data_IF_068974420899
#
_entry.id   IF_068974420899
#
_cell.length_a   1.000
_cell.length_b   1.000
_cell.length_c   1.000
_cell.angle_alpha   90.00
_cell.angle_beta   90.00
_cell.angle_gamma   90.00
#
_symmetry.space_group_name_H-M   'P 1'
#
loop_
_entity.id
_entity.type
_entity.pdbx_description
1 polymer ?
#
# COMPACT_ATOMS: atom_id res chain seq x y z
N UNK A 1 -30.02 16.90 -2.33
CA UNK A 1 -28.60 17.16 -1.99
C UNK A 1 -28.58 15.78 -1.26
N UNK A 2 -27.83 14.38 -2.42
CA UNK A 2 -27.14 13.30 -1.60
C UNK A 2 -26.54 13.55 -0.90
N UNK A 3 -26.07 13.26 0.43
CA UNK A 3 -25.09 13.18 1.24
C UNK A 3 -24.29 12.44 1.10
N UNK A 4 -23.04 13.43 0.58
CA UNK A 4 -21.40 13.07 0.23
C UNK A 4 -20.99 12.48 1.13
N UNK A 5 -21.36 11.95 1.89
CA UNK A 5 -20.23 11.15 2.83
C UNK A 5 -19.56 9.85 3.08
N UNK A 6 -18.29 10.89 2.73
CA UNK A 6 -17.31 9.59 2.22
C UNK A 6 -16.90 8.74 3.89
N UNK A 7 -17.02 7.54 3.73
CA UNK A 7 -16.49 6.56 5.22
C UNK A 7 -15.21 5.97 4.87
N UNK A 8 -14.25 6.20 3.60
CA UNK A 8 -12.93 5.58 4.18
C UNK A 8 -12.20 6.71 3.40
N UNK A 9 -11.11 6.82 4.20
CA UNK A 9 -9.99 7.45 3.75
C UNK A 9 -8.72 6.77 3.34
N UNK A 10 -8.19 7.13 2.40
CA UNK A 10 -7.07 6.76 1.70
C UNK A 10 -6.18 7.47 1.12
N UNK A 11 -5.17 7.36 2.37
CA UNK A 11 -3.49 8.34 2.03
C UNK A 11 -2.68 7.50 1.46
N UNK A 12 -2.31 8.62 0.43
CA UNK A 12 -1.62 7.93 -0.81
C UNK A 12 0.05 8.55 -0.80
N UNK A 13 1.20 8.23 -1.16
CA UNK A 13 2.51 9.23 -1.14
C UNK A 13 2.40 10.02 -2.05
N UNK A 14 1.88 9.75 -3.63
CA UNK A 14 1.89 10.39 -4.05
C UNK A 14 1.00 11.17 -5.68
N UNK A 15 1.12 12.03 -6.06
CA UNK A 15 -0.16 12.58 -7.06
C UNK A 15 -0.33 11.95 -8.19
N UNK A 16 1.00 11.72 -8.75
CA UNK A 16 0.73 10.77 -10.10
C UNK A 16 0.43 9.20 -10.48
N UNK A 17 1.16 8.14 -9.77
CA UNK A 17 0.54 7.06 -9.66
C UNK A 17 -0.24 6.17 -8.97
N UNK A 18 -0.21 6.47 -7.95
CA UNK A 18 -1.28 6.19 -6.55
C UNK A 18 -2.33 6.61 -6.60
N UNK A 19 -2.30 8.00 -6.77
CA UNK A 19 -3.17 8.89 -6.70
C UNK A 19 -4.42 8.86 -8.07
N UNK A 20 -4.35 7.80 -9.01
CA UNK A 20 -4.71 7.80 -10.48
C UNK A 20 -5.37 6.18 -10.38
N UNK A 21 -4.45 5.34 -9.64
CA UNK A 21 -4.55 3.95 -9.10
C UNK A 21 -5.64 4.10 -8.23
N UNK A 22 -5.77 4.61 -7.17
CA UNK A 22 -6.84 4.50 -6.06
C UNK A 22 -8.15 5.49 -6.17
N UNK A 23 -7.73 6.62 -6.90
CA UNK A 23 -8.83 7.28 -7.58
C UNK A 23 -9.67 6.37 -8.79
N UNK A 24 -9.22 5.82 -9.50
CA UNK A 24 -9.74 4.35 -10.55
C UNK A 24 -10.51 3.52 -9.87
N UNK A 25 -9.27 2.69 -8.49
CA UNK A 25 -10.20 1.77 -8.07
C UNK A 25 -11.55 2.29 -7.53
N UNK A 26 -11.33 3.65 -6.77
CA UNK A 26 -12.55 4.30 -6.21
C UNK A 26 -13.93 4.35 -6.99
N UNK A 27 -13.80 4.72 -8.07
CA UNK A 27 -14.38 5.04 -9.13
C UNK A 27 -15.31 3.94 -9.91
N UNK A 28 -15.05 2.67 -9.83
CA UNK A 28 -15.88 1.43 -9.68
C UNK A 28 -16.00 0.62 -8.45
N UNK A 29 -15.88 1.44 -7.75
CA UNK A 29 -16.68 0.64 -6.09
C UNK A 29 -17.91 1.09 -6.16
N UNK A 30 -18.68 0.35 -5.42
CA UNK A 30 -20.35 0.52 -5.15
C UNK A 30 -20.50 2.03 -4.79
N UNK A 31 -21.98 2.99 -4.70
CA UNK A 31 -21.69 4.68 -4.00
C UNK A 31 -21.66 4.15 -2.46
N UNK A 32 -22.14 2.89 -2.26
CA UNK A 32 -22.12 2.81 -0.22
C UNK A 32 -21.02 2.70 0.30
N UNK A 33 -19.74 2.60 -0.32
CA UNK A 33 -18.70 2.82 0.06
C UNK A 33 -17.76 3.34 -0.48
N UNK A 34 -18.03 4.93 -0.21
CA UNK A 34 -17.20 5.81 -0.56
C UNK A 34 -16.20 6.56 -0.03
N UNK A 35 -14.57 6.07 -1.29
CA UNK A 35 -13.44 6.35 -0.65
C UNK A 35 -13.04 8.08 -1.13
N UNK A 36 -12.37 8.52 -0.10
CA UNK A 36 -11.30 9.56 -0.44
C UNK A 36 -10.33 9.16 -0.50
N UNK A 37 -9.84 9.83 -1.81
CA UNK A 37 -8.06 9.50 -1.91
C UNK A 37 -7.51 10.93 -1.83
N UNK A 38 -6.68 11.16 -0.98
CA UNK A 38 -5.65 11.76 -0.77
C UNK A 38 -4.38 11.83 -1.26
N UNK A 39 -3.50 12.94 -1.65
CA UNK A 39 -1.85 12.76 -1.91
C UNK A 39 -1.40 13.31 -0.53
N UNK A 40 -0.23 12.63 0.31
CA UNK A 40 0.49 13.74 1.13
C UNK A 40 1.28 14.20 0.43
N UNK A 41 1.93 13.99 -0.64
CA UNK A 41 3.18 14.23 -1.14
C UNK A 41 4.73 14.52 -0.29
N UNK A 42 4.45 13.48 0.37
CA UNK A 42 5.56 13.44 1.25
C UNK A 42 5.56 11.47 1.64
N UNK A 43 6.92 11.65 2.68
CA UNK A 43 7.20 10.14 3.17
C UNK A 43 5.99 10.08 3.93
N UNK A 44 6.21 8.72 4.65
CA UNK A 44 5.99 8.31 5.52
C UNK A 44 6.14 8.89 6.92
N UNK A 45 7.78 9.22 7.21
CA UNK A 45 8.41 9.61 7.92
C UNK A 45 7.61 10.73 8.56
N UNK A 46 6.90 11.87 8.07
CA UNK A 46 6.57 12.80 8.13
C UNK A 46 5.37 12.99 9.23
N UNK A 47 4.57 12.06 9.13
CA UNK A 47 3.48 11.34 9.66
C UNK A 47 3.52 10.77 10.61
N UNK A 48 4.51 9.95 10.72
CA UNK A 48 5.11 9.43 12.01
C UNK A 48 5.76 9.86 12.86
N UNK A 49 6.67 11.22 12.32
CA UNK A 49 7.38 11.92 13.65
C UNK A 49 6.36 13.05 14.13
N UNK A 50 5.16 13.40 13.13
CA UNK A 50 4.46 14.47 13.95
C UNK A 50 3.36 14.06 14.97
N UNK A 51 3.11 12.60 14.59
CA UNK A 51 2.20 12.02 15.90
C UNK A 51 2.90 11.75 16.81
N UNK A 52 4.72 11.08 16.63
CA UNK A 52 5.21 11.10 17.59
C UNK A 52 5.41 12.18 18.70
N UNK A 53 5.98 13.79 17.84
CA UNK A 53 6.29 14.81 18.65
C UNK A 53 5.20 15.36 19.02
N UNK A 54 3.78 15.20 18.82
CA UNK A 54 2.70 15.87 19.45
C UNK A 54 2.27 15.14 21.00
N UNK A 55 2.98 14.18 21.36
CA UNK A 55 2.06 13.51 22.85
C UNK A 55 1.41 12.57 22.50
N UNK A 56 0.93 11.65 21.41
CA UNK A 56 0.20 10.85 21.10
C UNK A 56 -1.20 11.31 21.40
N UNK A 57 -2.04 12.91 21.46
CA UNK A 57 -2.59 13.51 21.06
C UNK A 57 -3.48 13.63 19.53
N UNK A 58 -2.64 13.63 18.64
CA UNK A 58 -2.73 13.90 17.27
C UNK A 58 -3.22 13.21 16.61
N UNK A 59 -4.14 12.94 15.66
CA UNK A 59 -4.68 12.24 14.56
C UNK A 59 -3.96 11.99 13.52
N UNK A 60 -3.98 10.78 12.57
CA UNK A 60 -3.74 11.20 10.77
C UNK A 60 -4.40 12.30 10.32
N UNK A 61 -5.20 12.52 10.65
CA UNK A 61 -6.25 13.83 9.82
C UNK A 61 -5.52 14.96 10.49
N UNK A 62 -5.53 15.42 11.56
CA UNK A 62 -4.84 16.41 12.34
C UNK A 62 -3.05 16.54 11.35
N UNK A 63 -2.70 15.84 11.05
CA UNK A 63 -1.29 15.81 10.45
C UNK A 63 -1.71 16.04 9.25
N UNK A 64 -2.52 15.92 8.46
CA UNK A 64 -2.77 16.16 7.14
C UNK A 64 -3.12 17.26 7.04
N UNK A 65 -3.95 18.07 7.99
CA UNK A 65 -4.67 18.90 8.34
C UNK A 65 -3.48 20.48 7.88
N UNK A 66 -2.37 20.09 9.24
CA UNK A 66 -1.67 20.68 9.44
C UNK A 66 -0.29 20.62 8.33
N UNK A 67 -0.04 19.77 7.57
CA UNK A 67 1.06 19.71 6.60
C UNK A 67 0.97 19.79 5.33
N UNK A 68 -0.42 19.72 4.88
CA UNK A 68 -1.07 19.76 3.94
C UNK A 68 -1.02 21.56 3.23
N UNK A 69 -0.91 21.80 2.51
CA UNK A 69 -1.78 23.00 1.52
C UNK A 69 -3.12 22.85 0.94
N UNK A 70 -3.55 22.42 1.94
CA UNK A 70 -5.09 22.43 1.53
C UNK A 70 -6.15 23.54 1.43
N UNK A 71 -6.95 23.42 0.13
CA UNK A 71 -7.80 24.77 0.01
C UNK A 71 -9.02 24.17 0.67
N UNK A 72 -10.05 25.22 0.72
CA UNK A 72 -10.95 25.34 1.75
C UNK A 72 -11.83 24.26 1.96
N UNK A 73 -12.09 23.95 0.78
CA UNK A 73 -13.37 22.43 0.20
C UNK A 73 -12.17 21.15 0.73
N UNK A 74 -11.12 20.78 0.09
CA UNK A 74 -10.44 19.66 0.97
C UNK A 74 -10.49 19.54 2.47
N UNK A 75 -9.99 20.64 3.13
CA UNK A 75 -9.81 21.07 4.69
C UNK A 75 -11.94 20.68 5.05
N UNK A 76 -12.62 21.14 4.15
CA UNK A 76 -13.97 20.91 4.78
C UNK A 76 -14.28 19.44 4.63
N UNK A 77 -13.91 18.37 3.58
CA UNK A 77 -14.26 16.97 3.31
C UNK A 77 -13.53 16.55 4.57
N UNK A 78 -12.41 16.55 5.03
CA UNK A 78 -11.66 16.18 6.25
C UNK A 78 -12.27 16.37 7.64
N UNK A 79 -12.45 17.34 7.54
CA UNK A 79 -13.24 18.24 9.07
C UNK A 79 -14.80 17.49 9.35
N UNK A 80 -15.65 17.42 7.79
CA UNK A 80 -17.08 17.08 8.24
C UNK A 80 -17.57 15.30 7.87
N UNK A 81 -16.36 15.16 7.62
CA UNK A 81 -16.74 13.59 6.93
C UNK A 81 -15.87 12.80 8.39
N UNK A 82 -16.65 11.81 8.67
CA UNK A 82 -16.31 10.80 9.65
C UNK A 82 -15.98 9.45 9.21
N UNK A 83 -14.68 9.33 8.96
CA UNK A 83 -14.18 8.14 8.59
C UNK A 83 -13.92 7.37 9.62
N UNK A 84 -14.62 6.02 9.17
CA UNK A 84 -14.39 4.99 9.90
C UNK A 84 -13.09 4.25 9.68
N UNK A 85 -12.71 4.18 8.07
CA UNK A 85 -11.43 3.65 8.06
C UNK A 85 -10.47 4.42 7.37
N UNK A 86 -9.27 4.26 7.75
CA UNK A 86 -8.23 5.03 7.23
C UNK A 86 -6.76 4.07 6.67
N UNK A 87 -6.41 4.23 5.56
CA UNK A 87 -5.61 3.38 4.67
C UNK A 87 -4.63 4.26 4.65
N UNK A 88 -3.11 3.85 4.29
CA UNK A 88 -2.01 4.76 4.27
C UNK A 88 -1.12 3.81 3.56
N UNK A 89 -0.78 4.25 2.25
CA UNK A 89 0.17 3.64 1.25
C UNK A 89 1.17 4.01 1.04
N UNK A 90 2.40 3.66 1.52
CA UNK A 90 3.69 4.59 0.87
C UNK A 90 4.44 3.46 -0.06
N UNK A 91 5.59 3.71 -0.31
CA UNK A 91 6.79 3.77 -0.75
C UNK A 91 7.69 2.64 0.28
N UNK A 92 8.69 1.70 -0.01
CA UNK A 92 9.82 1.24 0.33
C UNK A 92 10.85 2.22 0.20
N UNK A 93 11.14 3.19 0.96
CA UNK A 93 12.89 4.20 0.58
C UNK A 93 13.82 3.66 1.30
N UNK A 94 14.14 2.22 0.87
CA UNK A 94 15.54 1.86 1.18
C UNK A 94 16.77 3.14 0.68
N UNK A 95 16.16 3.73 -0.26
CA UNK A 95 17.18 4.81 -1.17
C UNK A 95 17.36 6.23 -0.51
N UNK A 96 16.82 6.31 0.53
CA UNK A 96 16.49 7.40 1.43
C UNK A 96 17.93 8.03 2.07
N UNK A 97 18.57 9.04 1.73
CA UNK A 97 19.41 9.79 2.41
C UNK A 97 19.58 9.76 3.72
N UNK A 98 18.17 9.72 4.32
CA UNK A 98 18.42 10.25 5.82
C UNK A 98 18.12 9.00 6.83
N UNK A 99 18.62 8.12 6.00
CA UNK A 99 18.93 7.02 7.24
C UNK A 99 20.56 6.55 6.71
N UNK A 100 21.63 6.38 8.17
CA UNK A 100 22.96 5.60 7.57
C UNK A 100 23.07 4.52 6.97
N UNK A 101 21.90 3.79 7.63
CA UNK A 101 21.82 1.96 6.35
C UNK A 101 20.64 1.37 6.45
N UNK A 102 20.29 0.32 5.20
CA UNK A 102 19.17 -0.31 4.98
C UNK A 102 18.43 -0.89 6.05
N UNK A 103 19.12 -1.38 7.22
CA UNK A 103 18.82 -1.62 8.27
C UNK A 103 17.72 -1.13 9.16
N UNK A 104 18.37 0.30 9.71
CA UNK A 104 18.17 1.13 10.49
C UNK A 104 16.29 1.75 9.81
N UNK A 105 16.80 2.32 8.23
CA UNK A 105 15.34 1.89 7.54
C UNK A 105 14.05 1.21 7.62
N UNK A 106 14.81 -0.14 7.72
CA UNK A 106 13.75 -1.36 8.05
C UNK A 106 13.12 -1.63 9.30
N UNK A 107 13.89 -0.96 10.60
CA UNK A 107 13.74 -1.35 11.56
C UNK A 107 12.64 0.18 11.52
N UNK A 108 12.84 1.18 11.10
CA UNK A 108 11.89 2.13 11.34
C UNK A 108 10.58 1.47 10.63
N UNK A 109 10.39 1.27 9.74
CA UNK A 109 9.48 0.89 8.92
C UNK A 109 8.52 -0.33 9.89
N UNK A 110 9.45 -1.29 10.29
CA UNK A 110 8.65 -1.85 11.69
C UNK A 110 8.05 -1.27 12.68
N UNK A 111 8.79 -0.18 12.99
CA UNK A 111 8.16 0.95 14.14
C UNK A 111 6.93 1.44 13.50
N UNK A 112 6.65 1.49 12.44
CA UNK A 112 5.91 2.73 11.96
C UNK A 112 4.57 1.14 11.40
N UNK A 113 4.90 0.12 11.02
CA UNK A 113 3.82 -0.64 10.74
C UNK A 113 2.92 -1.05 11.82
N UNK A 114 3.72 -0.99 13.50
CA UNK A 114 3.17 -1.35 14.42
C UNK A 114 2.58 -0.25 15.17
N UNK A 115 3.01 1.03 14.62
CA UNK A 115 1.81 1.79 15.13
C UNK A 115 0.60 2.13 13.97
N UNK A 116 0.32 2.03 12.95
CA UNK A 116 -0.24 2.15 11.65
C UNK A 116 -0.79 0.57 11.20
N UNK A 117 -1.37 -0.22 12.42
CA UNK A 117 -1.98 -1.39 12.73
C UNK A 117 -3.60 -1.57 12.27
N UNK A 118 -3.83 -0.95 12.65
CA UNK A 118 -5.51 -0.87 12.63
C UNK A 118 -6.22 0.75 11.91
N UNK A 119 -7.05 -0.28 10.58
CA UNK A 119 -7.99 0.53 9.60
C UNK A 119 -8.87 1.58 10.56
N UNK A 120 -9.12 1.39 11.62
CA UNK A 120 -10.43 1.23 12.02
C UNK A 120 -10.01 3.13 13.68
N UNK A 121 -8.59 2.72 13.63
CA UNK A 121 -8.03 3.53 14.61
C UNK A 121 -7.78 4.89 13.88
N UNK A 122 -7.94 5.93 14.45
CA UNK A 122 -7.19 7.20 14.46
C UNK A 122 -6.08 7.40 13.69
N UNK A 123 -4.87 6.34 14.13
CA UNK A 123 -3.83 6.73 13.17
C UNK A 123 -4.14 6.00 11.89
N UNK A 124 -5.03 4.79 11.78
CA UNK A 124 -5.04 4.31 10.63
C UNK A 124 -3.96 2.62 10.42
N UNK A 125 -4.36 2.11 8.68
CA UNK A 125 -3.66 0.46 8.80
C UNK A 125 -2.59 1.17 7.28
N UNK A 126 -1.15 0.86 7.85
CA UNK A 126 0.02 0.85 6.69
C UNK A 126 0.31 0.08 5.78
N UNK A 127 0.14 0.30 4.25
CA UNK A 127 0.47 -0.66 3.54
C UNK A 127 1.57 -0.73 2.85
N UNK A 128 2.97 -0.56 3.08
CA UNK A 128 4.63 -0.76 2.01
C UNK A 128 4.50 -1.31 1.32
N UNK A 129 4.70 -0.97 -0.61
CA UNK A 129 5.01 -1.71 -1.50
C UNK A 129 6.47 -2.06 -1.69
N UNK A 130 7.31 -2.85 -2.08
CA UNK A 130 7.95 -3.33 -2.33
C UNK A 130 8.26 -3.54 -3.64
N UNK A 131 9.36 -2.53 -4.02
CA UNK A 131 10.41 -1.25 -3.70
C UNK A 131 8.69 -0.48 -3.79
N UNK A 132 8.00 -0.27 -4.52
CA UNK A 132 6.97 0.71 -4.67
C UNK A 132 5.80 0.65 -5.34
N UNK A 133 5.08 1.62 -5.61
CA UNK A 133 4.39 1.50 -6.24
C UNK A 133 3.91 0.70 -7.39
N UNK A 134 4.78 1.08 -8.23
CA UNK A 134 4.85 0.76 -9.65
C UNK A 134 4.84 -1.44 -9.65
N UNK A 135 5.00 -1.60 -8.91
CA UNK A 135 5.08 -2.89 -7.99
C UNK A 135 4.02 -3.71 -8.29
N UNK A 136 2.70 -2.98 -8.84
CA UNK A 136 1.15 -3.41 -8.84
C UNK A 136 1.36 -4.12 -10.31
N UNK A 137 1.72 -3.34 -11.25
CA UNK A 137 2.20 -4.24 -12.16
C UNK A 137 3.42 -4.30 -13.35
N UNK A 138 4.14 -4.99 -12.49
CA UNK A 138 5.70 -5.59 -12.84
C UNK A 138 5.90 -6.89 -13.15
N UNK A 139 4.35 -7.13 -13.32
CA UNK A 139 4.29 -8.84 -14.01
C UNK A 139 3.28 -8.52 -15.17
N UNK A 140 2.32 -9.44 -15.70
CA UNK A 140 1.23 -9.63 -16.75
C UNK A 140 -0.46 -9.76 -16.03
N UNK A 141 -1.00 -8.51 -15.94
CA UNK A 141 -2.13 -8.87 -15.47
C UNK A 141 -3.23 -9.50 -15.40
N UNK A 142 -3.55 -10.06 -17.10
CA UNK A 142 -3.86 -11.07 -17.42
C UNK A 142 -3.42 -12.95 -17.43
N UNK A 143 -1.84 -12.52 -17.05
CA UNK A 143 -1.37 -13.50 -16.21
C UNK A 143 -0.50 -13.43 -15.29
N UNK A 144 -1.34 -14.29 -13.82
CA UNK A 144 -1.20 -13.59 -12.20
C UNK A 144 0.33 -14.73 -12.18
N UNK A 145 0.31 -15.71 -12.83
CA UNK A 145 1.53 -16.80 -12.45
C UNK A 145 2.76 -16.04 -12.92
N UNK A 146 3.20 -14.80 -14.05
CA UNK A 146 4.35 -14.44 -14.00
C UNK A 146 4.97 -13.65 -13.42
N UNK A 147 3.65 -13.52 -12.19
CA UNK A 147 4.91 -12.48 -10.59
C UNK A 147 5.60 -13.75 -9.91
N UNK A 148 5.19 -15.20 -10.24
CA UNK A 148 5.69 -15.62 -9.39
C UNK A 148 7.29 -15.63 -9.38
N UNK A 149 8.01 -15.98 -8.00
CA UNK A 149 8.97 -15.37 -7.48
C UNK A 149 9.36 -14.17 -7.92
N UNK A 150 8.77 -13.27 -8.42
CA UNK A 150 9.99 -12.15 -8.80
C UNK A 150 10.73 -11.54 -7.86
N UNK A 151 11.42 -11.46 -8.21
CA UNK A 151 12.82 -10.34 -6.76
C UNK A 151 13.34 -9.58 -8.10
N UNK A 152 13.82 -8.34 -7.19
CA UNK A 152 14.69 -7.44 -7.57
C UNK A 152 15.75 -7.79 -6.63
N UNK A 153 17.10 -7.18 -7.07
CA UNK A 153 18.18 -6.94 -5.92
C UNK A 153 18.27 -5.48 -5.44
N UNK A 154 17.90 -5.18 -4.14
CA UNK A 154 17.87 -4.23 -3.34
C UNK A 154 18.75 -3.30 -3.21
N UNK A 155 19.49 -2.80 -4.47
CA UNK A 155 20.74 -1.75 -4.19
C UNK A 155 20.39 -0.75 -5.13
N UNK A 156 20.66 0.87 -4.86
CA UNK A 156 19.95 1.87 -4.99
C UNK A 156 20.45 1.78 -6.42
N UNK A 157 21.33 1.26 -6.86
CA UNK A 157 21.32 1.67 -8.73
C UNK A 157 19.43 0.75 -9.25
N UNK A 158 19.44 0.12 -8.78
CA UNK A 158 18.13 -1.04 -9.31
C UNK A 158 16.86 -0.20 -8.68
N UNK A 159 17.26 0.59 -7.31
CA UNK A 159 15.94 0.66 -6.93
C UNK A 159 15.32 2.52 -7.39
N UNK A 160 16.34 2.99 -8.04
CA UNK A 160 16.11 4.36 -8.76
C UNK A 160 15.95 3.62 -9.80
N UNK A 161 16.32 2.68 -10.61
CA UNK A 161 15.93 2.57 -11.92
C UNK A 161 14.86 1.79 -12.06
N UNK A 162 13.96 1.86 -10.90
CA UNK A 162 12.80 0.05 -10.71
C UNK A 162 11.57 0.50 -11.94
N UNK A 163 11.36 2.02 -12.24
CA UNK A 163 9.86 2.83 -13.03
C UNK A 163 10.51 2.20 -13.94
N UNK A 164 11.68 2.42 -14.45
CA UNK A 164 12.12 2.52 -16.07
C UNK A 164 12.09 0.43 -16.28
N UNK A 165 12.47 -0.59 -15.54
CA UNK A 165 12.21 -1.62 -15.43
C UNK A 165 11.00 -2.41 -15.31
N UNK A 166 10.41 -1.67 -14.48
CA UNK A 166 8.77 -1.94 -14.44
C UNK A 166 8.03 -1.20 -16.07
N UNK A 167 8.56 -0.53 -16.48
CA UNK A 167 8.52 -0.03 -17.98
C UNK A 167 8.19 -0.69 -19.24
N UNK A 168 10.01 -1.81 -19.08
CA UNK A 168 10.03 -2.71 -19.93
C UNK A 168 9.42 -4.38 -19.25
N UNK A 169 9.21 -4.46 -18.34
CA UNK A 169 8.97 -6.25 -18.17
C UNK A 169 7.92 -6.05 -17.35
N UNK A 170 6.70 -5.08 -16.83
CA UNK A 170 5.30 -5.26 -16.73
C UNK A 170 4.51 -5.01 -17.10
N UNK A 171 3.65 -5.29 -17.05
CA UNK A 171 2.33 -4.56 -17.91
C UNK A 171 2.22 -2.88 -18.31
N UNK A 172 1.48 -2.68 -19.75
CA UNK A 172 1.68 -1.15 -20.01
C UNK A 172 0.21 -1.09 -20.07
N UNK A 173 -0.75 -1.53 -19.26
CA UNK A 173 -1.87 -1.27 -19.55
C UNK A 173 -2.60 -0.05 -19.62
N UNK A 174 -3.32 0.85 -19.72
CA UNK A 174 -3.49 2.19 -19.32
C UNK A 174 -4.62 2.25 -17.83
N UNK A 175 -4.03 2.77 -16.91
CA UNK A 175 -4.71 2.69 -15.75
C UNK A 175 -6.38 3.23 -15.72
N UNK A 176 -6.78 3.99 -16.66
CA UNK A 176 -8.05 4.61 -16.93
C UNK A 176 -8.90 3.62 -17.24
N UNK A 177 -8.12 2.10 -18.04
CA UNK A 177 -9.08 1.56 -18.74
C UNK A 177 -9.11 0.05 -18.20
N UNK A 178 -8.70 0.30 -17.21
CA UNK A 178 -9.00 -1.00 -15.33
C UNK A 178 -10.31 -1.15 -15.23
N UNK A 179 -10.38 -2.48 -15.33
CA UNK A 179 -11.60 -3.14 -14.85
C UNK A 179 -11.58 -3.62 -13.03
N UNK A 180 -12.73 -4.29 -12.73
CA UNK A 180 -12.38 -4.46 -11.17
C UNK A 180 -11.80 -5.93 -11.44
N UNK A 181 -11.60 -6.72 -12.90
CA UNK A 181 -11.24 -7.83 -12.54
C UNK A 181 -9.68 -7.59 -12.88
N UNK A 182 -8.97 -6.52 -13.13
CA UNK A 182 -7.62 -5.77 -13.22
C UNK A 182 -7.41 -5.78 -11.79
N UNK A 183 -8.40 -5.46 -11.17
CA UNK A 183 -7.86 -5.22 -9.87
C UNK A 183 -7.66 -6.32 -9.18
N UNK A 184 -8.79 -6.88 -9.37
CA UNK A 184 -9.09 -8.42 -8.62
C UNK A 184 -7.86 -9.28 -9.38
N UNK A 185 -6.86 -9.52 -10.54
CA UNK A 185 -5.92 -9.95 -10.58
C UNK A 185 -4.78 -9.37 -10.15
N UNK A 186 -4.43 -8.15 -10.21
CA UNK A 186 -3.33 -7.47 -9.33
C UNK A 186 -3.72 -8.44 -8.33
N UNK A 187 -4.69 -7.79 -7.23
CA UNK A 187 -4.90 -8.45 -5.80
C UNK A 187 -4.24 -9.87 -5.78
N UNK A 188 -4.89 -10.85 -6.46
CA UNK A 188 -4.55 -12.22 -6.57
C UNK A 188 -3.04 -12.47 -6.58
N UNK A 189 -2.18 -12.15 -7.26
CA UNK A 189 -1.14 -12.33 -7.60
C UNK A 189 -0.28 -11.95 -6.59
N UNK A 190 -0.23 -10.46 -5.53
CA UNK A 190 0.43 -9.96 -4.83
C UNK A 190 -0.12 -10.70 -3.34
N UNK A 191 -1.17 -10.99 -2.89
CA UNK A 191 -1.88 -12.36 -2.23
C UNK A 191 -0.85 -13.64 -2.17
N UNK A 192 -0.53 -14.58 -3.57
CA UNK A 192 -0.05 -15.57 -3.86
C UNK A 192 1.54 -15.29 -3.89
N UNK A 193 1.83 -14.22 -4.26
CA UNK A 193 3.39 -13.75 -3.92
C UNK A 193 3.37 -13.46 -2.49
N UNK A 194 2.96 -12.54 -1.50
CA UNK A 194 2.73 -12.50 0.07
C UNK A 194 2.38 -14.22 0.29
N UNK A 195 1.43 -15.19 -0.16
CA UNK A 195 2.47 -16.33 0.18
C UNK A 195 3.50 -16.75 -0.09
N UNK A 196 4.26 -17.21 -1.16
CA UNK A 196 5.36 -17.69 -1.35
C UNK A 196 6.32 -16.99 -0.44
N UNK A 197 6.65 -15.46 -0.63
CA UNK A 197 7.32 -14.97 0.90
C UNK A 197 7.27 -15.52 2.35
N UNK A 198 5.80 -15.77 2.87
CA UNK A 198 6.09 -16.12 4.01
C UNK A 198 5.75 -17.77 4.40
N UNK A 199 5.28 -18.87 3.88
CA UNK A 199 5.07 -20.01 3.10
C UNK A 199 5.52 -20.89 2.59
N UNK A 200 6.01 -20.16 1.49
CA UNK A 200 7.40 -21.12 0.26
C UNK A 200 6.04 -20.93 -0.67
N UNK A 201 4.93 -20.96 -0.27
CA UNK A 201 3.74 -21.79 -1.23
C UNK A 201 2.85 -20.32 -2.41
N UNK A 202 3.57 -20.67 -3.97
CA UNK A 202 2.39 -20.11 -4.64
C UNK A 202 1.56 -19.96 -4.95
N UNK A 203 -0.01 -19.60 -3.83
CA UNK A 203 -0.99 -19.95 -4.30
C UNK A 203 -2.12 -19.26 -3.46
N UNK A 204 -3.33 -19.21 -3.97
CA UNK A 204 -4.17 -18.12 -3.13
C UNK A 204 -4.61 -18.28 -1.33
N UNK A 205 -4.64 -17.35 -1.18
CA UNK A 205 -4.74 -17.66 0.61
C UNK A 205 -5.82 -17.78 0.53
N UNK A 206 -6.46 -18.83 2.16
CA UNK A 206 -7.72 -18.76 2.63
C UNK A 206 -7.71 -16.93 3.36
N UNK A 207 -8.77 -16.64 4.01
CA UNK A 207 -8.69 -15.60 4.93
C UNK A 207 -7.96 -16.08 6.70
N UNK A 208 -8.23 -17.14 6.98
CA UNK A 208 -7.02 -17.46 7.84
C UNK A 208 -5.69 -17.46 8.02
N UNK A 209 -5.43 -17.84 6.49
CA UNK A 209 -4.15 -17.51 5.59
C UNK A 209 -3.59 -16.21 6.04
N UNK A 210 -4.55 -15.44 5.19
CA UNK A 210 -4.11 -13.87 5.23
C UNK A 210 -4.17 -13.23 6.59
N UNK A 211 -5.11 -13.61 7.85
CA UNK A 211 -4.86 -13.04 9.27
C UNK A 211 -3.61 -13.66 9.59
N UNK A 212 -3.09 -14.80 9.89
CA UNK A 212 -1.72 -15.86 10.68
C UNK A 212 -0.50 -14.70 9.85
N UNK A 213 -0.74 -15.06 8.29
CA UNK A 213 0.95 -15.07 7.48
C UNK A 213 0.53 -13.40 6.80
N UNK A 214 -0.61 -13.40 6.06
CA UNK A 214 -0.32 -11.72 5.80
C UNK A 214 -0.63 -10.28 6.11
N UNK A 215 -0.43 -10.40 7.41
CA UNK A 215 -0.42 -9.00 8.25
C UNK A 215 0.54 -7.84 7.17
N UNK A 216 0.87 -7.07 7.55
CA UNK A 216 1.47 -5.51 6.55
C UNK A 216 2.98 -6.04 7.65
N UNK A 217 2.54 -6.11 9.12
CA UNK A 217 4.31 -6.06 9.81
C UNK A 217 4.77 -7.89 9.61
N UNK A 218 4.14 -9.08 9.21
CA UNK A 218 5.11 -10.00 9.09
C UNK A 218 5.36 -10.39 7.15
N UNK A 219 4.61 -9.15 6.63
CA UNK A 219 5.23 -9.44 4.74
C UNK A 219 6.64 -8.37 5.30
N UNK A 220 6.56 -7.64 6.11
CA UNK A 220 7.68 -6.52 5.97
C UNK A 220 8.63 -7.50 6.64
N UNK A 221 8.68 -8.28 7.95
CA UNK A 221 9.72 -8.91 8.53
C UNK A 221 10.33 -10.09 7.63
N UNK A 222 9.64 -10.68 7.00
CA UNK A 222 9.73 -11.85 5.70
C UNK A 222 10.97 -10.97 4.79
N UNK A 223 10.58 -9.76 3.92
CA UNK A 223 10.95 -9.05 3.52
C UNK A 223 12.66 -8.44 4.17
N UNK A 224 12.68 -8.51 5.52
CA UNK A 224 13.67 -7.51 6.14
C UNK A 224 14.39 -8.51 6.20
N UNK A 225 14.18 -9.84 6.26
CA UNK A 225 14.98 -11.10 5.98
C UNK A 225 15.98 -11.49 4.62
N UNK A 226 15.71 -11.39 3.77
CA UNK A 226 15.58 -11.54 2.26
C UNK A 226 16.58 -10.76 2.50
N UNK A 227 16.04 -9.70 2.50
CA UNK A 227 16.97 -8.04 2.19
C UNK A 227 18.07 -8.45 3.07
N UNK A 228 18.46 -8.10 4.22
CA UNK A 228 19.44 -8.14 5.25
C UNK A 228 20.53 -9.21 4.69
N UNK A 229 19.83 -10.80 3.98
CA UNK A 229 20.88 -11.90 3.69
C UNK A 229 21.21 -11.87 2.24
N UNK A 230 20.34 -11.73 1.59
CA UNK A 230 20.56 -11.91 0.33
C UNK A 230 20.56 -10.95 -0.59
N UNK A 231 20.45 -9.27 -0.20
CA UNK A 231 20.71 -8.28 -0.98
C UNK A 231 19.29 -8.44 -1.89
N UNK A 232 17.96 -9.08 -1.85
CA UNK A 232 16.95 -9.41 -2.64
C UNK A 232 16.12 -8.69 -2.12
N UNK A 233 14.66 -8.23 -3.28
CA UNK A 233 13.39 -8.41 -2.40
C UNK A 233 12.61 -8.63 -3.17
N UNK A 234 11.98 -9.39 -2.53
CA UNK A 234 10.58 -9.93 -3.59
C UNK A 234 9.65 -8.99 -3.85
N UNK A 235 9.15 -8.65 -5.49
CA UNK A 235 8.11 -7.56 -5.92
C UNK A 235 6.73 -7.83 -5.07
N UNK A 236 6.41 -6.83 -4.28
CA UNK A 236 5.24 -7.27 -3.75
C UNK A 236 4.76 -5.59 -3.75
N UNK A 237 2.90 -5.72 -4.09
CA UNK A 237 2.43 -4.40 -4.07
C UNK A 237 1.53 -4.78 -2.47
N UNK A 238 1.94 -4.54 -1.46
CA UNK A 238 0.36 -5.08 -0.57
C UNK A 238 -0.46 -3.90 -0.53
N UNK A 239 -0.31 -3.15 -1.24
CA UNK A 239 -1.45 -1.51 -1.21
C UNK A 239 -2.66 -2.89 -2.33
N UNK A 240 -2.41 -3.01 -3.05
CA UNK A 240 -3.28 -3.92 -3.86
C UNK A 240 -4.45 -4.57 -2.77
N UNK A 241 -3.80 -5.24 -1.45
CA UNK A 241 -4.33 -6.11 -0.44
C UNK A 241 -5.97 -5.13 0.05
N UNK A 242 -5.51 -3.24 -0.13
CA UNK A 242 -7.07 -2.91 0.14
C UNK A 242 -8.24 -3.56 -0.33
N UNK A 243 -8.25 -4.08 -1.73
CA UNK A 243 -9.08 -4.67 -3.07
C UNK A 243 -10.03 -5.37 -1.85
N UNK A 244 -9.31 -6.41 -1.17
CA UNK A 244 -10.09 -7.83 -0.48
C UNK A 244 -10.72 -6.87 1.01
N UNK A 245 -10.38 -5.77 1.04
CA UNK A 245 -11.67 -5.13 2.11
C UNK A 245 -12.98 -4.82 1.63
N UNK A 246 -12.77 -4.63 0.53
CA UNK A 246 -14.50 -4.29 -0.66
C UNK A 246 -14.92 -5.49 -1.00
N UNK A 247 -13.85 -6.26 -1.19
CA UNK A 247 -14.21 -8.08 -2.10
C UNK A 247 -13.84 -9.26 -1.54
N UNK A 248 -14.00 -9.53 -0.56
CA UNK A 248 -13.90 -11.08 -0.04
C UNK A 248 -13.36 -12.03 -0.72
N UNK A 249 -13.87 -12.14 -2.38
CA UNK A 249 -14.12 -12.96 -3.23
C UNK A 249 -12.45 -12.95 -3.64
N UNK A 250 -11.78 -12.42 -3.21
CA UNK A 250 -10.02 -12.52 -3.61
C UNK A 250 -9.41 -13.68 -2.77
N UNK A 251 -10.01 -14.49 -1.87
CA UNK A 251 -10.23 -15.38 -1.02
C UNK A 251 -10.06 -16.66 -1.39
N UNK A 252 -9.48 -17.55 -1.35
CA UNK A 252 -9.66 -19.38 -1.64
C UNK A 252 -11.54 -19.50 -0.82
N UNK A 253 -12.36 -19.84 -1.42
CA UNK A 253 -13.56 -20.52 -0.36
C UNK A 253 -13.18 -21.49 -0.40
N UNK A 254 -12.94 -21.86 0.95
CA UNK A 254 -12.39 -23.54 1.51
C UNK A 254 -13.90 -24.27 1.84
N UNK A 255 -14.43 -24.45 0.75
CA UNK A 255 -15.42 -25.79 0.79
C UNK A 255 -15.74 -26.36 2.33
#
# INVERSE_FOLDING_TARGET
MEDSRYNTLLIVEGEKCEYKYFSKFASLISKDRRIKVVPFCNDIYEIYKSIKELDGNTTTIDVLLYCLNLNDDQKEILIKNKFVYIYLVFDLELQNDRIENQKDSLSKIEEMLNLFNNETSEYGKLFINYPMMESYRHFKIDDVMTLENKTITSTNEVLINYKNIVGMEGDNKNIYSYTLNDFYNICKAHLMQAMLLTTNCFKIPSINDYYEHLLPINLHLAQQEIILKKKIMLVLNTSSFIYTEFYQGAFNKKN
#
